data_IF_996379877042
#
_entry.id   IF_996379877042
#
_cell.length_a   1.000
_cell.length_b   1.000
_cell.length_c   1.000
_cell.angle_alpha   90.00
_cell.angle_beta   90.00
_cell.angle_gamma   90.00
#
_symmetry.space_group_name_H-M   'P 1'
#
loop_
_entity.id
_entity.type
_entity.pdbx_description
1 polymer ?
#
# COMPACT_ATOMS: atom_id res chain seq x y z
N UNK A 1 9.43 12.61 3.30
CA UNK A 1 10.45 11.80 2.04
C UNK A 1 10.78 10.25 2.35
N UNK A 2 9.98 9.57 2.20
CA UNK A 2 10.36 8.18 2.28
C UNK A 2 11.55 7.35 1.75
N UNK A 3 12.39 6.88 2.90
CA UNK A 3 13.60 6.13 2.40
C UNK A 3 13.74 4.61 2.20
N UNK A 4 14.10 4.41 1.11
CA UNK A 4 14.29 2.64 0.77
C UNK A 4 13.57 2.23 -0.74
N UNK A 5 13.63 1.42 -0.78
CA UNK A 5 13.41 0.80 -1.88
C UNK A 5 11.52 0.27 -2.61
N UNK A 6 10.82 0.80 -3.33
CA UNK A 6 9.68 0.53 -3.59
C UNK A 6 9.00 1.95 -4.96
N UNK A 7 8.12 1.42 -5.43
CA UNK A 7 7.31 2.49 -6.56
C UNK A 7 6.29 3.42 -6.21
N UNK A 8 6.38 4.46 -6.88
CA UNK A 8 5.12 5.02 -6.23
C UNK A 8 5.81 6.93 -5.64
N UNK A 9 5.43 7.24 -4.84
CA UNK A 9 5.20 8.66 -4.44
C UNK A 9 6.07 8.60 -2.94
N UNK A 10 7.41 9.50 -2.78
CA UNK A 10 8.29 9.68 -1.57
C UNK A 10 7.41 10.20 -0.29
N UNK A 11 6.09 11.12 -1.00
CA UNK A 11 5.13 11.60 -0.21
C UNK A 11 3.90 11.18 -0.59
N UNK A 12 3.99 9.56 -0.49
CA UNK A 12 2.63 9.03 -0.59
C UNK A 12 1.84 8.99 0.65
N UNK A 13 0.45 9.14 0.90
CA UNK A 13 -0.26 9.21 2.06
C UNK A 13 -0.44 7.86 2.13
N UNK A 14 -1.18 6.79 1.54
CA UNK A 14 -1.03 5.42 1.44
C UNK A 14 0.16 4.20 0.81
N UNK A 15 0.47 3.63 1.82
CA UNK A 15 1.91 3.29 1.74
C UNK A 15 1.20 1.28 1.66
N UNK A 16 1.96 1.01 1.26
CA UNK A 16 1.59 -0.44 1.27
C UNK A 16 2.80 -1.36 0.94
N UNK A 17 3.02 -2.37 2.26
CA UNK A 17 4.17 -3.07 2.22
C UNK A 17 3.71 -4.48 1.84
N UNK A 18 4.80 -4.52 0.70
CA UNK A 18 4.84 -5.99 0.37
C UNK A 18 6.15 -7.00 0.24
N UNK A 19 6.16 -8.25 0.61
CA UNK A 19 7.68 -8.69 0.73
C UNK A 19 8.20 -9.32 -0.77
N UNK A 20 7.44 -8.75 -1.76
CA UNK A 20 8.21 -9.78 -2.94
C UNK A 20 8.42 -8.45 -4.22
N UNK A 21 9.53 -8.74 -4.73
CA UNK A 21 9.74 -7.69 -5.57
C UNK A 21 9.50 -8.19 -7.32
N UNK A 22 9.48 -7.20 -8.04
CA UNK A 22 8.75 -7.93 -9.28
C UNK A 22 10.25 -8.39 -9.66
N UNK A 23 10.01 -9.67 -10.46
CA UNK A 23 11.34 -10.73 -10.53
C UNK A 23 12.00 -10.25 -12.02
N UNK A 24 12.57 -8.27 -12.20
CA UNK A 24 13.10 -7.94 -12.88
C UNK A 24 14.62 -7.38 -12.41
N UNK A 25 15.34 -7.37 -13.01
CA UNK A 25 16.46 -6.88 -12.74
C UNK A 25 16.65 -5.23 -12.26
N UNK A 26 15.67 -4.45 -12.98
CA UNK A 26 16.12 -2.78 -12.50
C UNK A 26 14.95 -2.83 -11.16
N UNK A 27 14.46 -3.80 -10.75
CA UNK A 27 13.57 -3.55 -9.62
C UNK A 27 13.86 -4.38 -8.59
N UNK A 28 14.78 -5.34 -8.43
CA UNK A 28 15.53 -6.70 -7.35
C UNK A 28 17.04 -5.45 -7.25
N UNK A 29 17.46 -4.84 -7.98
CA UNK A 29 18.68 -3.55 -7.81
C UNK A 29 17.96 -2.26 -7.18
N UNK A 30 16.61 -2.12 -7.03
CA UNK A 30 16.24 -0.82 -7.31
C UNK A 30 16.38 -0.27 -5.01
N UNK A 31 16.68 0.58 -5.16
CA UNK A 31 17.25 1.05 -3.51
C UNK A 31 16.18 2.33 -3.41
N UNK A 32 15.74 3.23 -4.53
CA UNK A 32 14.78 4.14 -3.87
C UNK A 32 13.41 3.63 -4.28
N UNK A 33 13.26 4.92 -3.93
CA UNK A 33 11.22 4.73 -4.07
C UNK A 33 11.58 6.07 -5.59
N UNK A 34 10.27 5.10 -6.58
CA UNK A 34 10.52 5.61 -7.89
C UNK A 34 9.27 5.56 -8.49
N UNK A 35 8.82 6.86 -9.16
CA UNK A 35 7.56 6.82 -9.45
C UNK A 35 7.96 6.04 -11.10
N UNK A 36 6.49 5.22 -11.42
CA UNK A 36 6.59 4.33 -12.66
C UNK A 36 6.64 5.18 -14.01
N UNK A 37 7.04 4.98 -14.74
CA UNK A 37 6.67 5.42 -16.12
C UNK A 37 5.24 4.81 -16.65
N UNK A 38 4.86 5.68 -17.91
CA UNK A 38 3.82 5.22 -18.31
C UNK A 38 3.77 3.43 -18.84
N UNK A 39 3.11 2.78 -19.15
CA UNK A 39 2.98 1.26 -19.91
C UNK A 39 3.73 0.62 -18.60
N UNK A 40 4.82 1.04 -17.92
CA UNK A 40 5.80 0.20 -16.66
C UNK A 40 4.92 -0.85 -16.16
N UNK A 41 3.61 -0.69 -15.53
CA UNK A 41 2.33 -1.61 -14.77
C UNK A 41 2.01 -2.72 -15.93
N UNK A 42 1.65 -2.57 -17.62
CA UNK A 42 1.77 -3.60 -18.04
C UNK A 42 2.50 -4.39 -18.90
N UNK A 43 3.63 -3.62 -18.75
CA UNK A 43 5.08 -4.24 -18.73
C UNK A 43 5.68 -5.40 -17.57
N UNK A 44 5.34 -4.78 -16.15
CA UNK A 44 5.72 -5.99 -15.40
C UNK A 44 4.72 -7.06 -15.49
N UNK A 45 3.56 -6.79 -15.48
CA UNK A 45 2.54 -7.70 -15.55
C UNK A 45 2.56 -8.91 -16.97
N UNK A 46 3.49 -8.07 -18.03
CA UNK A 46 3.72 -8.89 -19.09
C UNK A 46 4.74 -9.64 -18.96
N UNK A 47 5.85 -9.42 -18.42
CA UNK A 47 7.09 -10.17 -18.14
C UNK A 47 7.21 -10.40 -16.75
N UNK A 48 6.33 -10.69 -15.84
CA UNK A 48 6.09 -11.65 -14.62
C UNK A 48 4.93 -12.36 -14.58
N UNK A 49 4.31 -12.33 -15.10
CA UNK A 49 2.80 -12.86 -15.19
C UNK A 49 1.57 -12.94 -13.85
N UNK A 50 0.76 -13.59 -14.22
CA UNK A 50 -0.17 -12.88 -13.35
C UNK A 50 -0.02 -12.77 -11.78
N UNK A 51 1.35 -13.15 -11.08
CA UNK A 51 0.98 -12.50 -9.88
C UNK A 51 1.44 -10.85 -9.99
N UNK A 52 1.93 -10.38 -10.59
CA UNK A 52 2.04 -8.86 -10.78
C UNK A 52 1.14 -7.90 -11.42
N UNK A 53 0.28 -9.09 -11.84
CA UNK A 53 -1.33 -8.44 -12.32
C UNK A 53 -1.95 -8.25 -11.90
N UNK A 54 -2.24 -9.61 -10.68
CA UNK A 54 -3.46 -9.43 -9.68
C UNK A 54 -2.95 -8.39 -8.62
N UNK A 55 -1.95 -7.87 -8.25
CA UNK A 55 -1.71 -6.74 -7.48
C UNK A 55 -1.67 -5.79 -7.61
N UNK A 56 -1.27 -5.30 -8.97
CA UNK A 56 -1.80 -4.14 -9.68
C UNK A 56 -3.52 -3.46 -10.07
N UNK A 57 -3.95 -5.03 -10.30
CA UNK A 57 -5.68 -4.93 -9.93
C UNK A 57 -6.37 -4.73 -9.26
N UNK A 58 -5.76 -5.37 -8.19
CA UNK A 58 -6.43 -4.91 -6.68
C UNK A 58 -5.85 -3.71 -6.07
N UNK A 59 -5.07 -3.20 -6.08
CA UNK A 59 -4.09 -2.00 -5.83
C UNK A 59 -5.60 -0.99 -6.62
N UNK A 60 -5.09 -0.94 -7.91
CA UNK A 60 -5.58 0.26 -8.56
C UNK A 60 -7.70 -0.10 -8.12
N UNK A 61 -7.98 -1.06 -7.67
CA UNK A 61 -9.56 -1.45 -6.85
C UNK A 61 -9.81 -0.74 -6.33
N UNK A 62 -8.79 -0.70 -5.50
CA UNK A 62 -8.62 -0.52 -3.81
C UNK A 62 -8.77 0.82 -4.10
N UNK A 63 -7.96 1.92 -4.65
CA UNK A 63 -6.99 3.54 -4.65
C UNK A 63 -8.99 3.94 -5.53
N UNK A 64 -9.37 3.49 -6.62
CA UNK A 64 -10.45 3.72 -7.52
C UNK A 64 -11.69 3.10 -6.43
N UNK A 65 -11.78 2.62 -5.31
CA UNK A 65 -13.02 2.82 -5.06
C UNK A 65 -13.24 4.52 -3.78
N UNK A 66 -11.58 4.20 -3.20
CA UNK A 66 -11.35 4.99 -2.46
C UNK A 66 -11.42 6.57 -2.82
N UNK A 67 -10.91 6.89 -4.15
CA UNK A 67 -11.38 8.02 -4.82
C UNK A 67 -10.94 7.82 -6.21
N UNK A 68 -11.95 8.17 -7.41
CA UNK A 68 -11.51 7.59 -8.48
C UNK A 68 -10.51 8.52 -9.41
N UNK A 69 -10.64 9.85 -8.57
CA UNK A 69 -9.71 10.84 -9.47
C UNK A 69 -10.04 10.68 -10.32
N UNK A 70 -11.53 11.11 -11.37
CA UNK A 70 -11.98 11.41 -12.59
C UNK A 70 -11.86 10.43 -13.78
N UNK A 71 -11.26 9.42 -13.52
CA UNK A 71 -11.44 7.90 -14.20
C UNK A 71 -13.05 7.28 -13.81
N UNK A 72 -13.84 6.91 -14.91
CA UNK A 72 -14.76 6.14 -14.79
C UNK A 72 -15.01 4.75 -14.64
N UNK A 73 -13.10 4.41 -14.82
CA UNK A 73 -12.90 2.48 -14.47
C UNK A 73 -11.27 2.30 -13.93
N UNK A 74 -11.82 1.43 -13.26
CA UNK A 74 -10.14 1.14 -12.22
C UNK A 74 -8.82 1.05 -13.18
N UNK A 75 -9.20 0.46 -14.36
CA UNK A 75 -8.43 -0.35 -15.51
C UNK A 75 -7.84 1.41 -16.39
N UNK A 76 -8.14 2.56 -16.10
CA UNK A 76 -8.44 3.58 -16.28
C UNK A 76 -7.00 4.12 -15.36
N UNK A 77 -7.53 4.03 -14.18
CA UNK A 77 -6.32 4.76 -12.82
C UNK A 77 -5.58 3.69 -12.71
N UNK A 78 -5.49 2.62 -13.04
CA UNK A 78 -4.38 1.94 -13.24
C UNK A 78 -3.64 2.01 -14.43
N UNK A 79 -3.76 2.35 -15.61
CA UNK A 79 -2.99 2.06 -16.58
C UNK A 79 -2.20 3.53 -16.52
N UNK A 80 -2.93 4.80 -15.80
CA UNK A 80 -2.50 6.10 -16.16
C UNK A 80 -2.15 6.84 -15.04
N UNK A 81 -2.10 6.34 -13.84
CA UNK A 81 -2.27 7.17 -12.11
C UNK A 81 -1.16 6.18 -10.93
N UNK A 82 -1.99 5.10 -11.22
CA UNK A 82 -1.15 3.80 -10.20
C UNK A 82 -0.13 3.86 -9.88
N UNK A 83 1.01 4.27 -8.69
CA UNK A 83 2.30 4.28 -8.91
C UNK A 83 2.97 5.47 -9.85
N UNK A 84 2.41 6.09 -10.58
CA UNK A 84 2.87 7.28 -11.54
C UNK A 84 3.12 8.22 -10.93
N UNK A 85 3.94 9.29 -11.70
CA UNK A 85 4.12 10.56 -11.41
C UNK A 85 2.81 11.48 -10.61
N UNK A 86 2.77 11.95 -9.73
CA UNK A 86 1.76 12.89 -9.12
C UNK A 86 0.80 12.32 -8.34
N UNK A 87 0.86 10.57 -8.35
CA UNK A 87 0.18 9.86 -7.11
C UNK A 87 0.66 9.98 -5.91
N UNK A 88 -0.19 9.32 -4.78
CA UNK A 88 -0.15 9.64 -3.60
C UNK A 88 0.13 8.74 -2.84
N UNK A 89 0.35 7.61 -3.61
CA UNK A 89 0.59 6.36 -3.10
C UNK A 89 1.73 5.77 -3.38
N UNK A 90 2.51 4.53 -2.65
CA UNK A 90 3.58 3.80 -2.53
C UNK A 90 3.00 2.44 -2.60
N UNK A 91 3.88 1.54 -3.43
CA UNK A 91 4.34 0.20 -2.85
C UNK A 91 6.06 -0.49 -2.60
N UNK A 92 6.04 -0.16 -1.31
CA UNK A 92 7.38 -0.46 -0.48
C UNK A 92 8.19 -2.07 -0.51
N UNK A 93 9.22 -2.34 -1.03
CA UNK A 93 9.85 -3.42 -1.01
C UNK A 93 10.62 -3.65 0.19
N UNK A 94 10.67 -2.54 0.48
CA UNK A 94 11.74 -2.55 1.91
C UNK A 94 10.50 -2.90 3.31
N UNK A 95 11.36 -3.08 4.00
CA UNK A 95 10.62 -3.30 5.59
C UNK A 95 10.69 -1.24 6.29
N UNK A 96 9.72 -1.31 6.83
CA UNK A 96 9.44 0.24 7.27
C UNK A 96 10.58 0.06 8.45
N UNK A 97 11.38 1.34 8.85
CA UNK A 97 12.61 1.49 9.84
C UNK A 97 11.28 2.20 11.13
N UNK A 98 10.04 2.50 10.75
CA UNK A 98 9.26 3.22 11.34
C UNK A 98 7.79 3.12 11.07
N UNK A 99 6.68 2.83 11.63
CA UNK A 99 5.01 3.55 11.11
C UNK A 99 5.13 5.04 12.14
N UNK A 100 4.42 5.38 11.15
CA UNK A 100 3.78 6.96 11.99
C UNK A 100 3.11 6.49 12.89
N UNK A 101 2.87 7.60 14.03
CA UNK A 101 2.50 7.22 14.92
C UNK A 101 1.66 8.77 15.37
N UNK A 102 -0.04 8.00 15.85
CA UNK A 102 -0.78 8.87 15.78
C UNK A 102 -0.93 9.42 17.51
N UNK A 103 0.91 10.18 17.49
CA UNK A 103 0.51 10.96 18.79
C UNK A 103 0.07 12.44 18.74
N UNK A 104 -0.85 12.53 19.73
CA UNK A 104 -1.51 14.50 20.09
C UNK A 104 -0.93 15.59 19.90
N UNK A 105 0.72 14.77 19.58
CA UNK A 105 1.99 16.00 19.41
C UNK A 105 1.61 17.43 18.62
N UNK A 106 1.51 18.17 19.36
CA UNK A 106 1.42 19.56 18.23
C UNK A 106 2.95 19.83 17.47
N UNK A 107 4.18 18.78 17.35
CA UNK A 107 4.83 18.54 16.66
C UNK A 107 4.88 17.63 15.60
N UNK A 108 4.15 17.07 15.36
CA UNK A 108 3.99 16.08 14.53
C UNK A 108 3.53 16.94 12.99
N UNK A 109 4.40 17.38 11.52
CA UNK A 109 3.89 17.61 10.27
C UNK A 109 2.44 17.40 10.15
N UNK A 110 1.67 17.95 9.30
CA UNK A 110 0.52 17.99 9.12
C UNK A 110 0.09 17.24 8.20
N UNK A 111 1.44 16.51 7.25
CA UNK A 111 1.46 15.77 6.32
C UNK A 111 1.81 14.33 6.66
N UNK A 112 2.18 13.90 8.29
CA UNK A 112 2.33 12.63 8.74
C UNK A 112 0.61 12.01 9.16
N UNK A 113 -0.49 13.64 9.39
CA UNK A 113 -1.57 12.80 10.06
C UNK A 113 -2.78 12.67 9.21
N UNK A 114 -2.26 12.65 7.85
CA UNK A 114 -3.03 11.50 6.66
C UNK A 114 -2.28 10.27 6.76
N UNK A 115 -0.75 10.31 6.47
CA UNK A 115 -0.69 9.05 6.73
C UNK A 115 -0.62 7.39 7.21
N UNK A 116 -1.46 6.37 6.04
CA UNK A 116 -1.67 5.12 6.31
C UNK A 116 -0.64 3.93 6.18
N UNK A 117 -0.66 3.33 6.79
CA UNK A 117 0.71 2.10 6.58
C UNK A 117 -0.35 0.74 6.40
N UNK A 118 0.01 0.11 5.10
CA UNK A 118 -0.77 -1.13 4.79
C UNK A 118 0.38 -2.47 4.44
N UNK A 119 0.12 -3.15 5.41
CA UNK A 119 0.76 -4.75 5.16
C UNK A 119 0.20 -5.69 4.40
N UNK A 120 0.44 -6.01 2.85
CA UNK A 120 -0.42 -6.51 2.88
C UNK A 120 -0.11 -8.16 2.97
N UNK A 121 -0.71 -9.32 3.12
CA UNK A 121 -0.27 -10.52 3.58
C UNK A 121 0.01 -10.86 5.29
N UNK A 122 -0.94 -11.42 6.19
CA UNK A 122 -0.42 -12.08 6.94
C UNK A 122 0.44 -12.31 7.46
N UNK A 123 1.00 -13.19 6.85
CA UNK A 123 2.34 -13.69 7.33
C UNK A 123 3.47 -12.87 7.02
N UNK A 124 3.50 -12.20 6.07
CA UNK A 124 4.68 -11.08 5.92
C UNK A 124 4.32 -10.05 7.01
N UNK A 125 2.72 -9.54 7.74
CA UNK A 125 2.60 -8.89 8.77
C UNK A 125 3.38 -9.42 10.17
N UNK A 126 3.32 -10.89 10.23
CA UNK A 126 4.03 -11.64 11.40
C UNK A 126 5.45 -11.70 11.63
N UNK A 127 5.81 -11.57 10.14
CA UNK A 127 7.72 -11.74 10.18
C UNK A 127 7.87 -10.29 10.29
N UNK A 128 7.59 -9.25 9.86
CA UNK A 128 7.81 -8.15 9.94
C UNK A 128 7.75 -7.47 11.36
N UNK A 129 6.27 -7.57 12.15
CA UNK A 129 5.94 -7.17 13.19
C UNK A 129 6.38 -8.12 14.62
N UNK A 130 6.90 -9.37 14.59
CA UNK A 130 7.73 -9.81 15.29
C UNK A 130 9.30 -9.02 15.67
N UNK A 131 9.42 -7.88 14.99
CA UNK A 131 10.99 -7.39 14.99
C UNK A 131 10.26 -6.18 15.52
N UNK A 132 9.39 -6.13 15.70
CA UNK A 132 8.58 -4.81 16.03
C UNK A 132 7.77 -4.39 17.29
N UNK A 133 8.32 -5.16 18.59
CA UNK A 133 7.67 -5.10 20.13
C UNK A 133 6.16 -4.59 20.43
N UNK A 134 6.65 -2.82 20.23
CA UNK A 134 5.87 -2.33 20.43
C UNK A 134 4.05 -1.76 19.71
N UNK A 135 4.26 -2.78 18.75
CA UNK A 135 2.48 -2.90 17.49
C UNK A 135 2.23 -3.81 18.22
N UNK A 136 0.90 -3.12 18.84
CA UNK A 136 -0.35 -3.74 19.54
C UNK A 136 -1.64 -3.55 18.16
N UNK A 137 -1.99 -4.80 17.39
CA UNK A 137 -2.74 -5.29 16.45
C UNK A 137 -3.83 -5.94 17.35
N UNK A 138 -5.29 -4.79 16.65
CA UNK A 138 -6.22 -5.42 17.30
C UNK A 138 -6.91 -6.23 15.63
N UNK A 139 -7.24 -7.01 16.08
CA UNK A 139 -8.20 -8.08 14.88
C UNK A 139 -9.35 -7.66 14.47
N UNK A 140 -9.60 -7.38 13.51
CA UNK A 140 -11.25 -6.88 13.26
C UNK A 140 -12.16 -8.09 13.09
N UNK A 141 -11.39 -8.97 12.14
CA UNK A 141 -11.91 -10.35 11.80
C UNK A 141 -10.76 -11.37 11.12
N UNK A 142 -10.91 -12.47 10.93
CA UNK A 142 -10.19 -13.31 10.36
C UNK A 142 -9.41 -12.63 9.44
N UNK A 143 -9.70 -11.67 8.56
CA UNK A 143 -8.32 -11.04 7.24
C UNK A 143 -7.99 -9.98 7.67
N UNK A 144 -8.62 -9.00 8.60
CA UNK A 144 -8.29 -7.68 8.83
C UNK A 144 -8.17 -7.54 10.23
N UNK A 145 -6.96 -6.60 10.82
CA UNK A 145 -6.05 -6.09 11.62
C UNK A 145 -5.68 -4.74 11.88
N UNK A 146 -5.97 -4.21 12.64
CA UNK A 146 -5.62 -2.46 12.79
C UNK A 146 -5.14 -2.13 14.00
N UNK A 147 -3.86 -1.09 13.65
CA UNK A 147 -2.99 -0.87 15.04
C UNK A 147 -3.62 0.69 14.73
N UNK A 148 -4.78 1.54 15.90
CA UNK A 148 -4.83 3.05 15.29
C UNK A 148 -4.00 3.90 15.57
N UNK A 149 -3.24 3.65 16.75
CA UNK A 149 -1.72 4.34 17.32
C UNK A 149 -0.65 4.18 16.35
N UNK A 150 -0.74 3.35 15.19
CA UNK A 150 0.42 3.27 14.47
C UNK A 150 -0.11 3.39 13.32
N UNK A 151 -1.51 3.70 12.61
CA UNK A 151 -2.17 4.18 11.40
C UNK A 151 -1.81 2.95 10.89
N UNK A 152 -1.90 1.68 11.23
CA UNK A 152 -1.28 1.10 10.78
C UNK A 152 -2.23 -0.62 9.81
N UNK A 153 -2.90 -0.78 8.97
CA UNK A 153 -3.71 -1.84 8.79
C UNK A 153 -2.72 -2.96 8.07
N UNK A 154 -3.18 -4.33 8.73
CA UNK A 154 -2.85 -5.80 8.01
C UNK A 154 -4.25 -6.23 7.10
N UNK A 155 -3.77 -6.37 5.92
CA UNK A 155 -4.74 -7.13 5.25
C UNK A 155 -4.62 -8.34 4.31
N UNK A 156 -5.62 -9.03 3.41
CA UNK A 156 -5.22 -10.03 2.29
C UNK A 156 -4.06 -10.05 1.75
N UNK A 157 -3.55 -10.88 1.39
CA UNK A 157 -2.22 -9.87 -0.20
C UNK A 157 -3.22 -9.47 -1.23
N UNK A 158 -2.57 -9.02 -2.01
CA UNK A 158 -3.56 -7.99 -2.86
C UNK A 158 -3.90 -8.86 -4.26
N UNK A 159 -4.49 -10.55 -4.08
CA UNK A 159 -4.75 -10.91 -4.72
C UNK A 159 -6.64 -11.31 -4.79
N UNK A 160 -7.06 -11.48 -6.18
CA UNK A 160 -8.67 -11.66 -5.93
C UNK A 160 -9.36 -12.45 -5.30
N UNK A 161 -8.29 -13.66 -5.22
CA UNK A 161 -8.81 -14.34 -4.14
C UNK A 161 -8.98 -14.32 -3.13
N UNK A 162 -7.57 -13.41 -2.35
CA UNK A 162 -7.80 -13.56 -1.05
C UNK A 162 -8.43 -12.14 -0.35
N UNK A 163 -8.15 -10.97 -1.70
CA UNK A 163 -8.85 -9.33 -1.43
C UNK A 163 -9.71 -9.49 -2.62
N UNK A 164 -10.98 -10.03 -2.46
CA UNK A 164 -12.52 -9.81 -3.14
C UNK A 164 -12.93 -8.14 -2.87
N UNK A 165 -13.71 -8.06 -4.31
CA UNK A 165 -14.19 -6.68 -4.09
C UNK A 165 -15.19 -6.24 -2.47
N UNK A 166 -15.46 -7.34 -1.74
CA UNK A 166 -16.24 -7.23 -0.91
C UNK A 166 -15.42 -6.79 0.11
N UNK A 167 -13.91 -7.45 0.55
CA UNK A 167 -12.77 -7.17 0.78
C UNK A 167 -12.82 -6.03 0.54
N UNK A 168 -12.46 -5.61 -0.52
CA UNK A 168 -11.45 -4.57 -0.76
C UNK A 168 -12.53 -3.20 -0.41
N UNK A 169 -13.84 -3.07 -0.15
CA UNK A 169 -14.65 -2.00 0.66
C UNK A 169 -14.72 -2.09 1.94
N UNK A 170 -14.15 -3.42 2.60
CA UNK A 170 -14.23 -2.90 3.92
C UNK A 170 -12.96 -2.71 4.15
N UNK A 171 -11.58 -2.66 3.02
CA UNK A 171 -10.74 -1.92 3.40
C UNK A 171 -10.87 -0.59 3.44
N UNK A 172 -11.15 -0.59 2.17
CA UNK A 172 -11.89 1.29 2.07
C UNK A 172 -12.29 1.97 3.32
N UNK A 173 -13.69 0.82 3.59
CA UNK A 173 -13.75 1.27 5.34
C UNK A 173 -12.92 2.04 6.45
N UNK A 174 -12.02 0.79 6.89
CA UNK A 174 -11.32 0.76 7.61
C UNK A 174 -10.13 2.45 7.22
N UNK A 175 -9.73 2.23 6.08
CA UNK A 175 -8.73 3.55 5.49
C UNK A 175 -9.79 4.63 5.96
N UNK A 176 -10.51 4.98 6.06
CA UNK A 176 -11.37 6.32 6.08
C UNK A 176 -11.81 6.06 7.64
N UNK A 177 -12.08 5.16 7.98
CA UNK A 177 -11.86 5.61 9.91
C UNK A 177 -11.02 5.75 10.45
N UNK A 178 -9.62 5.75 9.66
CA UNK A 178 -8.01 6.63 10.40
C UNK A 178 -7.89 7.55 9.87
N UNK A 179 -8.31 8.07 8.59
CA UNK A 179 -8.35 9.61 7.86
C UNK A 179 -9.25 10.65 8.81
N UNK A 180 -10.49 10.28 9.38
CA UNK A 180 -10.85 10.93 10.10
C UNK A 180 -10.65 11.98 11.45
N UNK A 181 -10.17 13.01 11.67
CA UNK A 181 -10.18 14.40 12.16
C UNK A 181 -11.30 15.16 11.87
#
# INVERSE_FOLDING_TARGET
MKTGAGLGSTDANIIVYIQNRPPLEQYLSLDIVKPMAQEEVADIARLTGNHWRKIFNVFAKLLFELKPKGFSRWQDLRDQYLLQQGCNEALMFSEPTAFVVDENSATSPEQDKNVISIIMGKTYAQQLLSKQADIALHWLNEDFAVSKYHRLIVCPYFDYRQLSNIKISKLVTIIQSLSKN
#
